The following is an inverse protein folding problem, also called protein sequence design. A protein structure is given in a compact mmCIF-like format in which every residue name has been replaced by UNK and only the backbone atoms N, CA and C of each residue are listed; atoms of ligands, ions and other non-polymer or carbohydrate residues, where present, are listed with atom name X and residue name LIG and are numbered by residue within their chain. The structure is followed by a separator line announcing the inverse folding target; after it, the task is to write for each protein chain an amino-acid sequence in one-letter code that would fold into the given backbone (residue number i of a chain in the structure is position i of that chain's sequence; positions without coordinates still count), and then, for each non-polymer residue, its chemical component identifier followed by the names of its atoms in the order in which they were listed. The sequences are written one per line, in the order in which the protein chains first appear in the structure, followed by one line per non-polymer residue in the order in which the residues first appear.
data_IF_102681221722
#
_entry.id   IF_102681221722
#
_cell.length_a   1.000
_cell.length_b   1.000
_cell.length_c   1.000
_cell.angle_alpha   90.00
_cell.angle_beta   90.00
_cell.angle_gamma   90.00
#
_symmetry.space_group_name_H-M   'P 1'
#
loop_
_entity.id
_entity.type
_entity.pdbx_description
1 polymer ?
#
# COMPACT_ATOMS: atom_id res chain seq x y z
N UNK A 1 30.26 -10.67 4.46
CA UNK A 1 29.24 -9.38 4.43
C UNK A 1 30.09 -8.77 3.22
N UNK A 2 31.63 -8.26 3.36
CA UNK A 2 32.03 -7.05 2.66
C UNK A 2 32.20 -8.03 1.18
N UNK A 3 32.38 -8.88 0.72
CA UNK A 3 33.13 -9.89 -0.55
C UNK A 3 31.57 -9.87 -1.28
N UNK A 4 30.45 -9.93 -0.79
CA UNK A 4 29.43 -9.83 -1.78
C UNK A 4 29.01 -8.53 -1.52
N UNK A 5 29.08 -7.25 -1.23
CA UNK A 5 28.91 -6.34 -1.15
C UNK A 5 29.76 -5.36 -2.43
N UNK A 6 31.22 -5.99 -2.51
CA UNK A 6 31.68 -5.54 -3.30
C UNK A 6 31.67 -5.94 -4.82
N UNK A 7 31.65 -7.84 -4.82
CA UNK A 7 30.88 -8.04 -5.92
C UNK A 7 29.46 -7.34 -7.10
N UNK A 8 28.48 -7.23 -5.97
CA UNK A 8 27.28 -6.60 -6.08
C UNK A 8 27.17 -5.08 -6.25
N UNK A 9 28.02 -4.26 -5.52
CA UNK A 9 28.26 -2.96 -5.82
C UNK A 9 29.22 -2.00 -5.98
N UNK A 10 30.23 -3.00 -6.18
CA UNK A 10 31.56 -1.71 -5.71
C UNK A 10 32.07 -0.84 -4.69
N UNK A 11 31.29 -0.05 -4.58
CA UNK A 11 31.02 0.79 -3.62
C UNK A 11 29.96 1.75 -3.71
N UNK A 12 29.71 2.10 -2.38
CA UNK A 12 28.39 2.71 -1.75
C UNK A 12 28.76 4.16 -1.82
N UNK A 13 27.89 5.16 -2.50
CA UNK A 13 28.13 6.39 -2.56
C UNK A 13 28.63 7.12 -0.73
N UNK A 14 29.46 8.07 -0.95
CA UNK A 14 30.07 8.63 0.48
C UNK A 14 29.07 9.35 1.30
N UNK A 15 28.45 10.30 0.39
CA UNK A 15 27.72 11.69 0.44
C UNK A 15 26.30 11.24 1.38
N UNK A 16 25.80 10.40 0.39
CA UNK A 16 24.53 9.95 1.31
C UNK A 16 24.18 9.37 2.42
N UNK A 17 25.75 8.61 2.48
CA UNK A 17 25.84 8.10 3.97
C UNK A 17 26.00 8.74 5.15
N UNK A 18 27.04 9.69 4.86
CA UNK A 18 27.34 11.20 5.95
C UNK A 18 25.92 11.97 5.61
N UNK A 19 25.34 12.20 4.99
CA UNK A 19 23.66 12.52 5.05
C UNK A 19 22.91 12.09 6.16
N UNK A 20 23.00 10.61 5.96
CA UNK A 20 21.91 9.71 6.22
C UNK A 20 22.30 9.30 8.27
N UNK A 21 24.04 9.89 8.23
CA UNK A 21 24.73 9.23 9.74
C UNK A 21 24.73 11.16 10.81
N UNK A 22 24.58 12.17 9.92
CA UNK A 22 24.40 13.00 10.63
C UNK A 22 22.70 13.54 10.68
N UNK A 23 21.66 12.91 9.86
CA UNK A 23 20.47 12.97 10.70
C UNK A 23 20.30 12.43 11.27
N UNK A 24 20.68 10.96 11.47
CA UNK A 24 20.78 10.10 12.82
C UNK A 24 20.71 10.67 13.93
N UNK A 25 22.30 11.47 14.01
CA UNK A 25 23.03 11.97 15.04
C UNK A 25 22.38 12.77 16.05
N UNK A 26 21.83 13.92 14.70
CA UNK A 26 20.97 14.98 15.26
C UNK A 26 19.77 14.84 15.83
N UNK A 27 19.34 13.87 16.25
CA UNK A 27 17.46 13.71 16.91
C UNK A 27 16.30 13.32 15.72
N UNK A 28 16.63 14.03 14.41
CA UNK A 28 15.74 14.56 13.52
C UNK A 28 15.11 13.03 12.87
N UNK A 29 15.87 11.80 13.21
CA UNK A 29 15.14 10.62 12.98
C UNK A 29 14.01 9.95 13.83
N UNK A 30 13.82 9.90 15.03
CA UNK A 30 13.34 10.11 16.41
C UNK A 30 11.70 11.21 16.03
N UNK A 31 12.28 11.99 15.80
CA UNK A 31 10.87 13.05 15.82
C UNK A 31 9.98 13.04 14.54
N UNK A 32 11.43 12.76 13.36
CA UNK A 32 10.44 12.69 11.50
C UNK A 32 9.26 11.04 12.15
N UNK A 33 9.82 9.78 12.73
CA UNK A 33 9.20 8.43 12.78
C UNK A 33 8.01 8.89 13.83
N UNK A 34 7.76 9.70 15.00
CA UNK A 34 6.72 10.08 15.64
C UNK A 34 5.51 10.77 14.78
N UNK A 35 6.12 11.49 13.68
CA UNK A 35 5.15 12.54 13.01
C UNK A 35 4.93 11.01 12.10
N UNK A 36 5.45 10.14 11.46
CA UNK A 36 5.25 10.00 10.18
C UNK A 36 4.37 8.63 10.84
N UNK A 37 4.21 7.97 11.88
CA UNK A 37 3.44 7.25 12.92
C UNK A 37 1.96 7.50 13.06
N UNK A 38 2.08 8.74 13.37
CA UNK A 38 0.74 9.83 13.55
C UNK A 38 0.21 9.79 12.15
N UNK A 39 1.03 10.14 11.28
CA UNK A 39 0.01 10.10 9.43
C UNK A 39 -0.02 9.07 9.46
N UNK A 40 0.36 7.96 9.50
CA UNK A 40 -0.05 6.96 8.89
C UNK A 40 -1.49 6.01 9.45
N UNK A 41 -1.50 5.71 10.99
CA UNK A 41 -2.49 5.91 11.46
C UNK A 41 -3.77 6.86 11.46
N UNK A 42 -3.41 7.92 10.92
CA UNK A 42 -4.81 8.83 10.52
C UNK A 42 -5.89 8.49 9.08
N UNK A 43 -4.53 8.40 8.06
CA UNK A 43 -4.73 7.93 6.87
C UNK A 43 -4.91 6.20 6.25
N UNK A 44 -4.52 5.19 7.65
CA UNK A 44 -5.25 3.85 7.55
C UNK A 44 -6.56 4.18 8.28
N UNK A 45 -6.66 4.59 9.25
CA UNK A 45 -8.02 5.00 9.55
C UNK A 45 -9.20 5.49 8.59
N UNK A 46 -9.04 6.78 7.79
CA UNK A 46 -9.81 6.74 6.25
C UNK A 46 -9.66 6.10 5.79
N UNK A 47 -8.94 5.29 5.09
CA UNK A 47 -8.68 4.28 4.38
C UNK A 47 -9.92 2.94 4.35
N UNK A 48 -9.82 2.41 5.85
CA UNK A 48 -10.39 1.62 6.19
C UNK A 48 -11.60 1.94 6.11
N UNK A 49 -12.23 3.07 6.57
CA UNK A 49 -13.55 3.49 6.54
C UNK A 49 -14.14 3.86 5.45
N UNK A 50 -13.45 4.33 4.09
CA UNK A 50 -13.40 4.20 3.12
C UNK A 50 -13.83 3.01 2.53
N UNK A 51 -13.10 1.85 2.72
CA UNK A 51 -13.02 0.64 2.19
C UNK A 51 -14.74 -0.44 2.94
N UNK A 52 -14.61 -0.06 4.11
CA UNK A 52 -15.81 -0.49 4.61
C UNK A 52 -17.16 0.09 4.07
N UNK A 53 -16.96 1.13 3.95
CA UNK A 53 -18.37 1.80 3.34
C UNK A 53 -18.84 2.10 1.72
N UNK A 54 -17.59 1.37 0.86
CA UNK A 54 -17.93 1.76 -0.64
C UNK A 54 -17.48 0.17 -1.37
N UNK A 55 -16.67 -0.67 -0.77
CA UNK A 55 -16.52 -1.84 -1.20
C UNK A 55 -17.70 -3.05 -0.92
N UNK A 56 -17.80 -4.15 -1.63
CA UNK A 56 -19.06 -4.94 -1.85
C UNK A 56 -18.58 -5.46 0.11
N UNK A 57 -20.43 -6.05 0.61
CA UNK A 57 -20.34 -6.69 1.19
C UNK A 57 -19.51 -8.19 1.74
N UNK A 58 -18.99 -8.56 2.69
CA UNK A 58 -18.21 -9.49 2.88
C UNK A 58 -16.42 -9.27 2.62
N UNK A 59 -15.86 -8.08 2.06
CA UNK A 59 -14.83 -7.20 1.89
C UNK A 59 -14.27 -7.25 3.55
N UNK A 60 -12.71 -7.88 3.25
CA UNK A 60 -12.28 -7.87 4.93
C UNK A 60 -10.88 -7.25 4.45
N UNK A 61 -10.68 -6.43 5.70
CA UNK A 61 -9.49 -5.55 5.75
C UNK A 61 -8.51 -5.69 7.02
N UNK A 62 -7.33 -5.77 6.51
CA UNK A 62 -6.27 -6.04 7.74
C UNK A 62 -6.50 -5.28 8.64
N UNK A 63 -5.80 -5.35 10.26
CA UNK A 63 -5.79 -4.28 10.73
C UNK A 63 -3.67 -4.38 11.06
N UNK A 64 -3.16 -3.71 10.23
CA UNK A 64 -1.90 -3.69 10.37
C UNK A 64 -1.41 -2.62 11.60
N UNK A 65 -0.85 -3.01 12.82
CA UNK A 65 -0.10 -2.46 13.96
C UNK A 65 0.97 -1.25 13.53
N UNK A 66 1.15 -1.02 12.10
CA UNK A 66 2.10 -0.12 11.31
C UNK A 66 2.05 -0.34 9.73
N UNK A 67 3.15 0.23 9.47
CA UNK A 67 2.88 0.10 7.75
C UNK A 67 3.06 1.43 6.88
N UNK A 68 2.10 1.46 5.90
CA UNK A 68 1.46 2.15 4.72
C UNK A 68 0.70 1.09 3.40
N UNK A 69 0.53 0.23 4.62
CA UNK A 69 -0.65 -0.57 2.76
C UNK A 69 -1.77 -1.42 3.82
N UNK A 70 -2.91 -1.33 3.43
CA UNK A 70 -4.20 -2.18 3.67
C UNK A 70 -3.78 -3.17 2.84
N UNK A 71 -3.90 -4.50 2.99
CA UNK A 71 -4.35 -5.65 2.83
C UNK A 71 -5.88 -5.85 2.95
N UNK A 72 -6.50 -6.56 1.93
CA UNK A 72 -7.67 -6.38 1.69
C UNK A 72 -8.55 -7.46 0.47
N UNK A 73 -9.21 -8.36 1.64
CA UNK A 73 -9.79 -9.72 0.68
C UNK A 73 -11.13 -9.00 0.50
N UNK A 74 -11.21 -9.28 -0.49
CA UNK A 74 -12.47 -9.36 -1.62
C UNK A 74 -13.23 -10.65 -1.57
N UNK A 75 -14.96 -10.31 -1.61
CA UNK A 75 -15.93 -11.43 -2.26
C UNK A 75 -14.86 -12.17 -3.11
N UNK A 76 -15.00 -13.75 -2.46
CA UNK A 76 -14.19 -14.68 -3.61
C UNK A 76 -14.57 -14.67 -5.01
N UNK A 77 -15.69 -13.84 -5.06
CA UNK A 77 -16.02 -13.88 -6.85
C UNK A 77 -15.55 -12.62 -7.93
N UNK A 78 -14.52 -11.79 -6.98
CA UNK A 78 -14.01 -11.15 -8.02
C UNK A 78 -12.56 -11.00 -7.82
N UNK A 79 -11.96 -11.59 -9.04
CA UNK A 79 -10.86 -11.86 -9.69
C UNK A 79 -10.56 -10.00 -9.41
N UNK A 80 -8.99 -10.17 -8.85
CA UNK A 80 -8.09 -8.61 -8.44
C UNK A 80 -7.34 -8.13 -9.83
N UNK A 81 -7.16 -9.62 -10.34
CA UNK A 81 -6.43 -9.10 -11.63
C UNK A 81 -7.30 -8.43 -12.60
N UNK A 82 -8.65 -8.97 -12.84
CA UNK A 82 -9.68 -8.23 -13.82
C UNK A 82 -10.14 -6.44 -13.18
N UNK A 83 -10.30 -6.86 -11.73
CA UNK A 83 -10.12 -5.41 -10.84
C UNK A 83 -9.27 -4.50 -10.94
N UNK A 84 -8.09 -5.18 -11.31
CA UNK A 84 -6.75 -4.35 -11.62
C UNK A 84 -6.80 -3.62 -12.65
N UNK A 85 -7.31 -4.25 -14.08
CA UNK A 85 -7.29 -3.82 -15.28
C UNK A 85 -8.32 -2.84 -15.31
N UNK A 86 -9.31 -2.91 -14.88
CA UNK A 86 -10.71 -2.09 -14.86
C UNK A 86 -9.92 -1.14 -14.30
N UNK A 87 -9.37 -0.64 -12.86
CA UNK A 87 -9.30 0.36 -12.57
C UNK A 87 -8.23 1.31 -13.07
N UNK A 88 -7.20 0.12 -14.20
CA UNK A 88 -5.98 0.97 -14.96
C UNK A 88 -6.39 1.26 -16.33
N UNK A 89 -7.71 1.31 -16.72
CA UNK A 89 -8.26 2.54 -17.64
C UNK A 89 -9.45 3.39 -16.87
N UNK A 90 -9.23 3.49 -15.58
CA UNK A 90 -9.59 5.27 -15.09
C UNK A 90 -8.39 5.83 -14.19
N UNK A 91 -7.45 5.08 -14.52
CA UNK A 91 -6.06 5.74 -14.05
C UNK A 91 -5.55 5.35 -12.95
N UNK A 92 -6.19 4.21 -11.86
CA UNK A 92 -6.11 3.95 -10.63
C UNK A 92 -5.28 3.01 -10.88
N UNK A 93 -4.14 2.79 -9.72
CA UNK A 93 -3.21 1.70 -9.96
C UNK A 93 -3.39 1.38 -8.79
N UNK A 94 -3.84 -0.15 -8.47
CA UNK A 94 -4.02 -0.79 -7.30
C UNK A 94 -3.04 -2.17 -7.07
N UNK A 95 -2.47 -3.19 -6.55
CA UNK A 95 -1.74 -4.06 -5.87
C UNK A 95 -2.43 -5.37 -6.07
N UNK A 96 -2.87 -6.05 -7.04
CA UNK A 96 -3.64 -7.65 -6.87
C UNK A 96 -3.05 -8.29 -6.51
N UNK A 97 -3.44 -9.15 -5.52
CA UNK A 97 -2.65 -10.13 -4.69
C UNK A 97 -2.10 -11.32 -5.35
N UNK A 98 -2.03 -11.41 -7.02
CA UNK A 98 -1.05 -12.30 -7.81
C UNK A 98 0.38 -12.10 -7.30
N UNK A 99 0.87 -10.88 -7.24
CA UNK A 99 1.87 -10.12 -6.83
C UNK A 99 2.98 -10.06 -5.88
N UNK A 100 2.11 -10.69 -5.15
CA UNK A 100 2.69 -11.10 -3.66
C UNK A 100 2.68 -12.44 -3.35
N UNK A 101 2.17 -13.44 -4.18
CA UNK A 101 2.23 -14.77 -3.83
C UNK A 101 2.93 -15.77 -4.86
N UNK A 102 3.40 -16.54 -4.90
CA UNK A 102 4.12 -17.46 -5.90
C UNK A 102 3.14 -18.85 -6.30
N UNK A 103 1.84 -18.20 -5.96
CA UNK A 103 1.16 -19.72 -6.04
C UNK A 103 -0.23 -18.97 -6.56
N UNK A 104 -1.58 -19.54 -6.77
CA UNK A 104 -3.02 -18.67 -6.71
C UNK A 104 -3.27 -18.45 -5.54
N UNK A 105 -2.93 -18.17 -3.86
CA UNK A 105 -3.68 -18.45 -3.65
C UNK A 105 -4.49 -17.25 -3.13
N UNK A 106 -3.97 -15.61 -3.72
CA UNK A 106 -4.72 -14.50 -3.33
C UNK A 106 -5.14 -14.18 -4.66
N UNK A 107 -6.30 -14.43 -4.77
CA UNK A 107 -7.15 -14.65 -6.26
C UNK A 107 -7.85 -13.07 -6.08
N UNK A 108 -8.09 -13.07 -5.22
CA UNK A 108 -9.50 -12.16 -4.52
C UNK A 108 -9.55 -10.79 -3.89
N UNK A 109 -7.92 -10.62 -3.33
CA UNK A 109 -6.84 -10.11 -2.57
C UNK A 109 -6.13 -8.87 -3.69
N UNK A 110 -6.66 -7.63 -3.06
CA UNK A 110 -5.90 -6.73 -3.32
C UNK A 110 -5.00 -6.00 -2.35
N UNK A 111 -4.11 -4.85 -2.67
CA UNK A 111 -3.04 -4.19 -1.59
C UNK A 111 -3.17 -2.57 -1.72
N UNK A 112 -3.80 -1.93 -0.82
CA UNK A 112 -4.22 -0.91 -1.02
C UNK A 112 -2.57 0.28 -0.52
N UNK A 113 -2.16 1.50 -1.04
CA UNK A 113 -1.31 2.16 -0.30
C UNK A 113 -2.00 2.92 -0.04
N UNK A 114 -1.66 3.74 1.70
CA UNK A 114 -2.16 4.88 2.12
C UNK A 114 -0.95 5.76 2.72
N UNK A 115 0.62 5.70 2.35
CA UNK A 115 0.87 6.75 2.52
C UNK A 115 0.89 8.29 1.86
N UNK A 116 0.66 8.40 1.36
CA UNK A 116 0.12 9.73 0.54
C UNK A 116 -0.75 10.30 1.27
N UNK A 117 -0.81 12.20 1.59
CA UNK A 117 -1.73 12.13 2.42
C UNK A 117 -2.98 12.52 1.45
N UNK A 118 -3.72 12.48 2.71
CA UNK A 118 -5.05 11.69 1.83
C UNK A 118 -5.68 13.49 1.31
N UNK A 119 -6.66 13.38 0.39
CA UNK A 119 -6.94 13.57 -0.46
C UNK A 119 -8.17 13.69 -1.42
N UNK A 120 -9.01 14.24 -2.05
CA UNK A 120 -10.42 13.94 -2.80
C UNK A 120 -9.80 13.30 -3.95
N UNK A 121 -8.98 12.93 -4.65
CA UNK A 121 -8.49 12.41 -6.07
C UNK A 121 -8.06 11.15 -5.42
N UNK A 122 -7.77 10.50 -4.16
CA UNK A 122 -7.44 9.32 -3.08
C UNK A 122 -8.82 8.94 -3.15
N UNK A 123 -9.91 9.99 -2.38
CA UNK A 123 -11.43 9.33 -2.16
C UNK A 123 -12.07 8.68 -3.43
N UNK A 124 -11.63 9.77 -4.32
CA UNK A 124 -12.30 9.49 -5.62
C UNK A 124 -12.11 8.14 -6.25
N UNK A 125 -10.63 7.95 -6.18
CA UNK A 125 -10.21 6.36 -6.52
C UNK A 125 -10.58 5.35 -5.40
N UNK A 126 -10.94 5.70 -4.47
CA UNK A 126 -10.97 4.38 -3.45
C UNK A 126 -12.65 4.23 -3.81
N UNK A 127 -13.40 5.19 -4.26
CA UNK A 127 -14.84 5.04 -4.37
C UNK A 127 -15.31 3.82 -5.77
N UNK A 128 -14.66 4.56 -6.70
CA UNK A 128 -13.92 4.20 -8.03
C UNK A 128 -14.05 2.70 -7.98
N UNK A 129 -12.75 2.11 -6.99
CA UNK A 129 -12.25 0.62 -6.97
C UNK A 129 -13.27 -0.12 -6.31
N UNK A 130 -14.38 0.24 -5.66
CA UNK A 130 -15.12 -0.15 -4.62
C UNK A 130 -16.46 -0.75 -5.53
N UNK A 131 -16.84 0.44 -6.56
CA UNK A 131 -17.78 0.21 -7.58
C UNK A 131 -17.27 -0.54 -8.45
N UNK A 132 -15.97 -0.67 -8.80
CA UNK A 132 -15.79 -1.74 -9.66
C UNK A 132 -15.72 -3.16 -9.74
N UNK A 133 -15.36 -3.24 -7.87
CA UNK A 133 -15.20 -4.54 -7.36
C UNK A 133 -15.84 -4.95 -7.34
N UNK A 134 -17.50 -4.04 -6.99
CA UNK A 134 -18.92 -5.01 -6.98
C UNK A 134 -19.53 -5.44 -8.18
N UNK A 135 -19.20 -4.48 -9.60
CA UNK A 135 -19.34 -4.84 -10.45
C UNK A 135 -18.88 -6.04 -11.33
N UNK A 136 -17.17 -6.35 -10.50
CA UNK A 136 -16.79 -7.93 -10.83
C UNK A 136 -17.50 -8.89 -10.31
N UNK A 137 -18.28 -8.56 -9.05
CA UNK A 137 -18.92 -9.90 -8.71
C UNK A 137 -20.51 -10.47 -9.66
N UNK A 138 -21.12 -9.04 -10.77
CA UNK A 138 -21.68 -10.28 -12.02
C UNK A 138 -21.44 -10.72 -12.78
#
# INVERSE_FOLDING_TARGET
VEKLKFLNTLATPSLPQLAIAEFLERDGYEHHLRRLRKAYAQQANLMRAMVSRFFPEGTRISSPAGGYVLWVELPAQVDAMRLYQLALEQGITIGPGYMFSITDNYRNFIRLNYSSPWSPEIEQAVIAVGKLAAACMR
#
